data_IF_603901610928
#
_entry.id   IF_603901610928
#
_cell.length_a   1.000
_cell.length_b   1.000
_cell.length_c   1.000
_cell.angle_alpha   90.00
_cell.angle_beta   90.00
_cell.angle_gamma   90.00
#
_symmetry.space_group_name_H-M   'P 1'
#
loop_
_entity.id
_entity.type
_entity.pdbx_description
1 polymer ?
#
# COMPACT_ATOMS: atom_id res chain seq x y z
N UNK A 1 -2.56 -11.76 -7.98
CA UNK A 1 -1.79 -11.14 -8.50
C UNK A 1 -3.09 -10.12 -9.26
N UNK A 2 -2.84 -8.71 -8.67
CA UNK A 2 -3.28 -7.95 -8.63
C UNK A 2 -3.13 -6.57 -9.23
N UNK A 3 -3.58 -5.90 -10.37
CA UNK A 3 -3.40 -4.43 -10.96
C UNK A 3 -3.68 -3.42 -9.33
N UNK A 4 -2.68 -2.68 -8.81
CA UNK A 4 -3.49 -1.71 -8.27
C UNK A 4 -3.51 -0.12 -8.36
N UNK A 5 -2.44 0.05 -10.05
CA UNK A 5 -2.64 1.68 -10.05
C UNK A 5 -1.83 1.57 -11.42
N UNK A 6 -1.83 2.49 -12.56
CA UNK A 6 -1.47 2.39 -13.61
C UNK A 6 -0.63 4.12 -13.47
N UNK A 7 0.37 4.31 -13.81
CA UNK A 7 1.42 5.49 -13.54
C UNK A 7 1.89 6.11 -14.67
N UNK A 8 2.13 6.91 -15.35
CA UNK A 8 3.06 7.64 -16.26
C UNK A 8 3.52 8.63 -15.12
N UNK A 9 4.97 8.81 -15.82
CA UNK A 9 6.17 9.57 -15.36
C UNK A 9 7.30 10.05 -16.17
N UNK A 10 7.78 11.77 -16.83
CA UNK A 10 8.93 11.62 -16.83
C UNK A 10 9.94 11.78 -15.75
N UNK A 11 10.84 10.91 -16.58
CA UNK A 11 11.99 10.43 -15.56
C UNK A 11 13.43 11.27 -15.93
N UNK A 12 13.26 12.25 -17.07
CA UNK A 12 14.18 12.72 -17.03
C UNK A 12 14.06 14.36 -15.91
N UNK A 13 14.78 14.84 -14.93
CA UNK A 13 14.43 15.63 -14.06
C UNK A 13 15.05 17.01 -14.64
N UNK A 14 15.41 16.74 -15.87
CA UNK A 14 15.22 18.60 -16.88
C UNK A 14 14.42 18.67 -17.27
N UNK A 15 13.39 17.98 -17.67
CA UNK A 15 11.97 17.81 -18.33
C UNK A 15 10.88 17.36 -17.65
N UNK A 16 9.81 18.48 -17.89
CA UNK A 16 8.10 18.63 -17.45
C UNK A 16 7.48 17.01 -17.93
N UNK A 17 6.42 16.45 -17.62
CA UNK A 17 5.95 15.54 -17.99
C UNK A 17 4.53 16.12 -19.06
N UNK A 18 4.70 16.80 -19.99
CA UNK A 18 3.88 17.08 -21.07
C UNK A 18 2.74 16.91 -20.43
N UNK A 19 1.23 17.12 -21.07
CA UNK A 19 0.30 16.69 -20.78
C UNK A 19 -0.15 16.10 -22.32
N UNK A 20 -1.17 14.69 -21.59
CA UNK A 20 -1.54 13.55 -22.59
C UNK A 20 -2.58 13.05 -22.32
N UNK A 21 -2.73 12.24 -22.84
CA UNK A 21 -3.95 10.76 -22.98
C UNK A 21 -3.65 9.78 -22.83
N UNK A 22 -3.83 8.31 -22.77
CA UNK A 22 -3.56 7.17 -23.33
C UNK A 22 -5.29 6.52 -22.97
N UNK A 23 -5.25 5.21 -24.10
CA UNK A 23 -6.29 4.70 -24.03
C UNK A 23 -5.96 3.12 -23.71
N UNK A 24 -7.00 2.75 -22.89
CA UNK A 24 -6.55 1.18 -22.30
C UNK A 24 -7.83 0.73 -22.23
N UNK A 25 -7.68 -0.36 -23.14
CA UNK A 25 -8.82 -1.84 -23.39
C UNK A 25 -8.66 -2.67 -22.18
N UNK A 26 -7.38 -2.99 -22.31
CA UNK A 26 -7.08 -4.09 -21.42
C UNK A 26 -5.90 -4.73 -20.50
N UNK A 27 -5.52 -4.71 -19.21
CA UNK A 27 -4.28 -5.11 -18.98
C UNK A 27 -4.05 -6.52 -18.49
N UNK A 28 -3.67 -7.25 -19.14
CA UNK A 28 -2.86 -8.83 -18.64
C UNK A 28 -1.75 -8.50 -18.80
N UNK A 29 -1.37 -10.22 -17.95
CA UNK A 29 -0.04 -10.39 -17.72
C UNK A 29 0.39 -11.88 -18.01
N UNK A 30 1.58 -12.78 -18.41
CA UNK A 30 2.29 -13.83 -18.87
C UNK A 30 2.09 -14.79 -17.56
N UNK A 31 1.96 -15.35 -17.17
CA UNK A 31 2.18 -16.46 -16.16
C UNK A 31 3.94 -17.26 -16.37
N UNK A 32 4.40 -17.59 -15.52
CA UNK A 32 5.95 -18.58 -15.54
C UNK A 32 5.07 -19.78 -17.07
N UNK A 33 3.90 -19.82 -16.83
CA UNK A 33 3.18 -21.26 -17.12
C UNK A 33 2.90 -20.86 -19.06
N UNK A 34 3.09 -19.28 -19.32
CA UNK A 34 2.47 -18.86 -20.59
C UNK A 34 1.00 -19.00 -20.60
N UNK A 35 0.68 -18.82 -19.42
CA UNK A 35 -1.06 -18.38 -19.75
C UNK A 35 -1.17 -16.67 -19.21
N UNK A 36 -2.36 -16.35 -20.24
CA UNK A 36 -2.33 -15.41 -20.28
C UNK A 36 -3.30 -14.72 -18.98
N UNK A 37 -3.29 -14.31 -18.01
CA UNK A 37 -4.14 -14.01 -17.41
C UNK A 37 -4.81 -12.13 -17.09
N UNK A 38 -5.94 -11.98 -17.29
CA UNK A 38 -6.17 -11.22 -17.27
C UNK A 38 -6.20 -9.91 -16.18
N UNK A 39 -6.43 -8.79 -15.82
CA UNK A 39 -6.24 -8.05 -14.92
C UNK A 39 -7.02 -7.15 -14.94
N UNK A 40 -7.28 -6.47 -15.66
CA UNK A 40 -8.43 -6.01 -15.65
C UNK A 40 -9.15 -5.16 -17.08
N UNK A 41 -10.14 -5.00 -17.18
CA UNK A 41 -11.05 -5.09 -18.54
C UNK A 41 -11.57 -3.66 -18.83
N UNK A 42 -11.58 -2.76 -17.72
CA UNK A 42 -12.00 -1.60 -17.63
C UNK A 42 -12.91 -1.12 -17.79
N UNK A 43 -14.65 -1.89 -18.11
CA UNK A 43 -15.61 -1.85 -18.24
C UNK A 43 -16.63 -0.88 -17.48
N UNK A 44 -16.35 -0.43 -16.97
CA UNK A 44 -16.75 1.36 -16.15
C UNK A 44 -15.47 2.50 -15.48
N UNK A 45 -16.45 3.78 -15.71
CA UNK A 45 -15.35 4.78 -15.42
C UNK A 45 -15.43 4.44 -13.79
N UNK A 46 -16.57 3.98 -12.42
CA UNK A 46 -16.63 3.69 -11.34
C UNK A 46 -15.27 2.79 -10.96
N UNK A 47 -14.65 2.08 -11.93
CA UNK A 47 -13.38 1.27 -11.54
C UNK A 47 -12.23 1.90 -10.74
N UNK A 48 -12.18 3.06 -10.87
CA UNK A 48 -11.06 3.78 -11.43
C UNK A 48 -11.27 4.85 -10.29
N UNK A 49 -9.83 5.61 -9.85
CA UNK A 49 -9.99 6.87 -9.39
C UNK A 49 -8.55 7.88 -9.80
N UNK A 50 -8.17 8.79 -10.13
CA UNK A 50 -6.81 9.88 -10.09
C UNK A 50 -6.05 9.82 -9.25
N UNK A 51 -4.73 9.60 -9.22
CA UNK A 51 -3.87 9.76 -8.46
C UNK A 51 -3.47 11.22 -8.17
N UNK A 52 -4.11 11.73 -7.08
CA UNK A 52 -3.89 13.13 -6.53
C UNK A 52 -2.78 13.22 -6.07
N UNK A 53 -1.67 13.15 -6.95
CA UNK A 53 -0.32 13.17 -6.00
C UNK A 53 0.36 14.80 -5.63
N UNK A 54 -0.16 15.92 -6.66
CA UNK A 54 0.16 17.39 -6.63
C UNK A 54 -1.24 18.13 -6.99
N UNK A 55 -1.09 19.42 -6.43
CA UNK A 55 -2.36 20.35 -6.80
C UNK A 55 -2.12 20.13 -8.56
N UNK A 56 -0.84 20.06 -9.38
CA UNK A 56 -1.06 19.90 -10.51
C UNK A 56 -1.86 18.77 -11.51
N UNK A 57 -2.31 17.76 -10.69
CA UNK A 57 -3.13 16.42 -11.16
C UNK A 57 -4.46 16.80 -10.68
N UNK A 58 -5.07 18.02 -10.01
CA UNK A 58 -6.28 18.45 -10.11
C UNK A 58 -7.05 18.37 -11.88
N UNK A 59 -6.16 18.90 -12.82
CA UNK A 59 -6.96 18.69 -13.60
C UNK A 59 -7.02 16.92 -14.46
N UNK A 60 -6.35 16.45 -13.77
CA UNK A 60 -6.36 15.18 -14.50
C UNK A 60 -7.63 14.25 -14.48
N UNK A 61 -8.13 13.37 -15.56
CA UNK A 61 -9.53 13.10 -15.66
C UNK A 61 -9.27 11.76 -16.13
N UNK A 62 -10.10 10.84 -15.56
CA UNK A 62 -10.77 9.50 -16.49
C UNK A 62 -12.20 9.82 -16.83
N UNK A 63 -12.22 9.24 -17.95
CA UNK A 63 -13.75 9.09 -19.06
C UNK A 63 -13.44 7.92 -19.44
N UNK A 64 -14.44 7.56 -19.99
CA UNK A 64 -14.36 6.05 -21.21
C UNK A 64 -14.79 6.64 -22.16
N UNK A 65 -14.32 5.74 -23.02
CA UNK A 65 -14.38 6.16 -25.41
C UNK A 65 -14.92 4.79 -25.29
N UNK A 66 -16.24 4.51 -25.54
CA UNK A 66 -17.51 3.56 -26.31
C UNK A 66 -17.51 3.70 -28.05
N UNK A 67 -17.06 2.91 -28.55
CA UNK A 67 -17.39 3.15 -30.19
C UNK A 67 -18.55 2.19 -30.31
N UNK A 68 -19.50 2.98 -31.14
CA UNK A 68 -20.97 2.28 -31.11
C UNK A 68 -20.77 1.07 -32.64
N UNK A 69 -19.97 1.04 -32.85
CA UNK A 69 -19.92 -0.27 -33.77
C UNK A 69 -18.68 -1.51 -33.38
N UNK A 70 -17.92 -1.28 -32.26
CA UNK A 70 -16.96 -1.64 -31.34
C UNK A 70 -17.44 -1.87 -30.13
N UNK A 71 -17.83 -3.12 -29.58
CA UNK A 71 -18.00 -2.97 -27.84
C UNK A 71 -16.61 -3.56 -27.35
N UNK A 72 -16.17 -2.26 -27.47
CA UNK A 72 -14.89 -2.01 -26.60
C UNK A 72 -15.16 -0.03 -25.83
N UNK A 73 -15.04 -1.26 -24.56
CA UNK A 73 -15.30 0.44 -23.48
C UNK A 73 -13.44 0.46 -22.76
N UNK A 74 -12.83 1.70 -23.45
CA UNK A 74 -11.91 1.86 -23.41
C UNK A 74 -11.67 3.08 -22.27
N UNK A 75 -11.09 2.65 -21.28
CA UNK A 75 -10.35 3.59 -20.40
C UNK A 75 -9.69 5.17 -20.81
N UNK A 76 -10.11 5.97 -20.84
CA UNK A 76 -9.24 7.15 -21.31
C UNK A 76 -8.81 7.70 -19.47
N UNK A 77 -7.35 7.91 -20.22
CA UNK A 77 -7.37 8.82 -18.63
C UNK A 77 -6.38 9.65 -19.45
N UNK A 78 -6.63 11.26 -19.07
CA UNK A 78 -6.28 12.37 -19.31
C UNK A 78 -5.03 13.26 -17.73
N UNK A 79 -4.14 13.43 -18.66
CA UNK A 79 -3.37 14.46 -17.81
C UNK A 79 -3.07 16.03 -18.46
N UNK A 80 -2.74 16.74 -17.18
CA UNK A 80 -2.19 18.18 -17.03
C UNK A 80 -0.69 17.58 -17.56
N UNK A 81 -0.09 18.82 -17.63
CA UNK A 81 1.32 18.77 -17.46
C UNK A 81 1.92 18.88 -16.07
N UNK A 82 3.06 18.11 -15.93
CA UNK A 82 3.60 17.61 -14.16
C UNK A 82 5.03 17.98 -14.32
N UNK A 83 5.57 18.56 -13.04
CA UNK A 83 7.00 17.84 -12.46
C UNK A 83 7.38 16.93 -13.19
N UNK A 84 8.41 16.58 -13.50
CA UNK A 84 9.82 15.28 -13.83
C UNK A 84 9.33 14.56 -12.25
N UNK A 85 9.58 13.01 -12.19
CA UNK A 85 9.60 12.28 -11.07
C UNK A 85 8.61 11.88 -10.11
N UNK A 86 7.24 12.51 -10.83
CA UNK A 86 5.73 12.64 -10.42
C UNK A 86 4.62 11.95 -10.87
N UNK A 87 4.39 10.86 -9.99
CA UNK A 87 3.86 9.56 -11.04
C UNK A 87 2.16 10.49 -11.55
N UNK A 88 1.66 10.48 -11.84
CA UNK A 88 0.35 10.63 -12.65
C UNK A 88 -0.43 9.71 -13.23
N UNK A 89 -1.70 9.34 -13.02
CA UNK A 89 -2.04 8.23 -13.58
C UNK A 89 -3.83 8.18 -12.71
N UNK A 90 -3.87 6.77 -12.43
CA UNK A 90 -5.12 6.39 -11.64
C UNK A 90 -4.58 4.84 -11.00
N UNK A 91 -5.36 4.54 -9.89
CA UNK A 91 -5.69 3.63 -9.36
C UNK A 91 -6.93 2.67 -9.18
N UNK A 92 -7.12 1.21 -9.29
CA UNK A 92 -8.05 0.89 -9.70
C UNK A 92 -8.81 0.60 -8.11
N UNK A 93 -10.13 0.66 -7.90
CA UNK A 93 -11.19 0.43 -6.83
C UNK A 93 -11.11 1.68 -6.39
N UNK A 94 -11.89 1.36 -4.92
CA UNK A 94 -11.73 2.43 -3.80
C UNK A 94 -11.45 2.90 -2.75
N UNK A 95 -10.15 3.83 -2.38
CA UNK A 95 -9.54 3.76 -1.77
C UNK A 95 -10.10 4.24 -0.63
N UNK A 96 -9.96 3.50 0.61
CA UNK A 96 -10.21 3.87 2.26
C UNK A 96 -9.39 4.64 2.77
N UNK A 97 -10.36 6.03 2.68
CA UNK A 97 -9.97 7.69 3.01
C UNK A 97 -10.86 8.31 3.81
N UNK A 98 -10.27 8.68 5.19
CA UNK A 98 -8.93 8.18 6.05
C UNK A 98 -8.91 7.05 6.43
N UNK A 99 -8.12 6.43 6.49
CA UNK A 99 -7.64 5.21 6.97
C UNK A 99 -8.27 4.97 8.66
N UNK A 100 -9.05 4.31 9.51
CA UNK A 100 -9.68 3.94 10.38
C UNK A 100 -8.66 3.47 11.09
N UNK A 101 -7.75 4.61 12.41
CA UNK A 101 -6.51 3.68 13.58
C UNK A 101 -6.93 3.85 14.31
N UNK A 102 -6.32 3.04 15.27
CA UNK A 102 -6.59 3.06 16.61
C UNK A 102 -4.97 2.83 17.42
N UNK A 103 -4.88 3.89 17.94
CA UNK A 103 -3.34 4.69 18.61
C UNK A 103 -3.19 4.28 20.20
N UNK A 104 -2.35 4.44 20.48
CA UNK A 104 -1.95 4.11 22.29
C UNK A 104 -2.17 5.51 22.71
N UNK A 105 -2.36 5.18 23.96
CA UNK A 105 -2.90 6.14 24.98
C UNK A 105 -1.59 7.46 25.14
N UNK A 106 -0.32 6.73 25.32
CA UNK A 106 0.87 7.65 24.89
C UNK A 106 0.42 8.51 23.96
N UNK A 107 0.22 7.87 22.59
CA UNK A 107 0.38 8.84 21.92
C UNK A 107 -0.59 10.03 21.63
N UNK A 108 -1.80 9.26 22.50
CA UNK A 108 -2.73 11.02 22.72
C UNK A 108 -2.56 12.09 23.77
N UNK A 109 -1.66 11.34 24.55
CA UNK A 109 -1.15 12.05 26.01
C UNK A 109 -0.11 12.76 25.42
N UNK A 110 0.53 12.33 24.87
CA UNK A 110 2.05 12.97 24.35
C UNK A 110 1.97 14.26 22.98
N UNK A 111 0.82 13.84 22.07
CA UNK A 111 0.70 14.42 21.06
C UNK A 111 -0.83 15.47 21.84
N UNK A 112 -1.43 16.50 20.86
CA UNK A 112 -2.51 17.51 21.31
C UNK A 112 -3.66 16.70 20.35
N UNK A 113 -3.26 15.33 19.81
CA UNK A 113 -4.59 14.94 18.98
C UNK A 113 -5.84 14.09 19.67
N UNK A 114 -6.50 13.85 19.34
CA UNK A 114 -8.10 13.19 20.32
C UNK A 114 -8.57 12.20 19.28
N UNK A 115 -9.08 11.59 20.03
CA UNK A 115 -9.91 10.63 18.91
C UNK A 115 -10.87 11.04 18.73
N UNK A 116 -11.58 11.30 17.00
CA UNK A 116 -12.01 11.67 15.81
C UNK A 116 -11.28 12.72 15.20
N UNK A 117 -10.03 12.84 15.86
CA UNK A 117 -9.21 13.70 14.88
C UNK A 117 -8.81 12.95 13.68
N UNK A 118 -8.68 13.70 12.16
CA UNK A 118 -8.01 13.38 10.97
C UNK A 118 -6.35 13.76 11.48
N UNK A 119 -5.72 12.90 11.52
CA UNK A 119 -3.78 13.26 11.17
C UNK A 119 -3.33 12.69 9.68
N UNK A 120 -2.16 13.06 9.61
CA UNK A 120 -1.55 12.22 8.51
C UNK A 120 -0.13 11.46 9.19
N UNK A 121 -0.39 10.12 9.02
CA UNK A 121 1.42 9.47 9.10
C UNK A 121 2.10 9.33 8.20
N UNK A 122 3.33 8.67 8.17
CA UNK A 122 4.54 8.43 7.53
C UNK A 122 4.57 7.03 7.68
N UNK A 123 4.65 6.81 6.39
CA UNK A 123 4.53 5.14 6.08
C UNK A 123 5.48 4.97 5.04
N UNK A 124 6.85 4.43 5.32
CA UNK A 124 8.17 4.56 4.25
C UNK A 124 8.56 5.82 3.36
N UNK A 125 7.77 6.91 4.23
CA UNK A 125 8.09 8.33 3.12
C UNK A 125 7.19 8.74 2.75
N UNK A 126 5.68 7.95 2.76
CA UNK A 126 4.77 8.26 2.15
C UNK A 126 3.17 8.38 3.47
N UNK A 127 2.64 9.62 2.91
CA UNK A 127 1.99 10.19 3.96
C UNK A 127 0.46 9.48 3.55
N UNK A 128 0.03 9.04 4.75
CA UNK A 128 -1.24 8.11 4.50
C UNK A 128 -1.72 9.32 5.86
N UNK A 129 -3.23 9.50 4.94
CA UNK A 129 -3.86 10.04 5.81
C UNK A 129 -5.16 9.10 6.80
N UNK A 130 -5.35 9.37 8.52
CA UNK A 130 -5.84 8.43 8.87
C UNK A 130 -6.98 9.13 9.89
N UNK A 131 -7.90 8.24 10.53
CA UNK A 131 -9.21 9.09 11.35
C UNK A 131 -8.46 7.81 12.92
N UNK A 132 -8.75 9.00 13.97
CA UNK A 132 -7.82 8.41 15.09
C UNK A 132 -9.44 7.96 15.64
N UNK A 133 -9.82 6.54 15.85
CA UNK A 133 -11.11 6.08 15.98
C UNK A 133 -11.79 5.73 17.35
N UNK A 134 -10.03 5.18 17.72
CA UNK A 134 -9.76 4.99 19.06
C UNK A 134 -8.80 4.60 19.59
N UNK A 135 -8.35 4.55 20.98
CA UNK A 135 -6.96 4.49 21.88
C UNK A 135 -7.26 2.73 22.49
N UNK A 136 -5.97 2.56 22.54
CA UNK A 136 -4.93 1.36 23.24
C UNK A 136 -4.48 1.24 24.71
N UNK A 137 -4.39 0.80 25.65
CA UNK A 137 -3.37 0.86 26.83
C UNK A 137 -2.14 0.06 26.64
N UNK A 138 -2.04 -0.79 26.04
CA UNK A 138 -0.68 -2.03 25.73
C UNK A 138 -1.05 -2.76 24.32
N UNK A 139 0.03 -3.10 23.40
CA UNK A 139 0.02 -4.01 22.27
C UNK A 139 1.39 -4.51 22.50
N UNK A 140 0.96 -6.08 22.79
CA UNK A 140 1.85 -7.02 23.41
C UNK A 140 3.08 -7.43 22.47
N UNK A 141 2.88 -7.14 21.41
CA UNK A 141 3.63 -7.27 20.31
C UNK A 141 5.00 -6.71 20.18
N UNK A 142 5.14 -5.36 20.70
CA UNK A 142 6.30 -4.12 20.68
C UNK A 142 6.19 -3.77 21.94
N UNK A 143 7.96 -4.27 22.58
CA UNK A 143 8.44 -4.41 24.12
C UNK A 143 8.18 -2.82 24.17
N UNK A 144 7.57 -2.06 24.21
CA UNK A 144 7.93 -0.75 24.33
C UNK A 144 6.43 -0.24 24.50
N UNK A 145 6.34 0.13 26.20
CA UNK A 145 5.55 0.68 27.07
C UNK A 145 5.06 2.44 26.52
N UNK A 146 6.43 2.63 26.43
CA UNK A 146 6.44 4.12 26.18
C UNK A 146 6.11 4.76 24.70
N UNK A 147 6.35 3.62 23.63
CA UNK A 147 6.41 4.52 22.41
C UNK A 147 4.96 5.19 21.77
N UNK A 148 4.74 5.97 20.82
CA UNK A 148 3.27 6.35 20.17
C UNK A 148 3.38 5.28 19.22
N UNK A 149 2.60 4.83 19.13
CA UNK A 149 1.83 3.47 18.42
C UNK A 149 1.06 3.86 17.38
N UNK A 150 0.52 3.58 16.13
CA UNK A 150 -0.79 3.34 15.44
C UNK A 150 -0.70 2.19 14.69
N UNK A 151 -2.36 1.81 14.76
CA UNK A 151 -2.52 0.43 14.17
C UNK A 151 -3.07 0.61 13.21
N UNK A 152 -3.12 0.16 12.36
CA UNK A 152 -4.19 0.18 11.09
C UNK A 152 -4.50 -0.98 9.83
N UNK A 153 -5.52 -1.10 9.50
CA UNK A 153 -5.37 -2.22 8.26
C UNK A 153 -4.72 -1.96 7.41
N UNK A 154 -3.97 -3.04 7.02
CA UNK A 154 -2.61 -3.19 6.34
C UNK A 154 -3.21 -2.74 4.76
N UNK A 155 -3.86 -3.62 4.16
CA UNK A 155 -4.29 -3.27 2.60
C UNK A 155 -4.60 -2.07 1.94
N UNK A 156 -5.58 -1.00 3.18
CA UNK A 156 -5.81 0.23 2.38
C UNK A 156 -4.30 1.12 2.54
N UNK A 157 -3.41 1.57 3.79
CA UNK A 157 -2.22 1.55 3.89
C UNK A 157 -1.22 1.23 2.91
N UNK A 158 -1.31 0.04 2.06
CA UNK A 158 -0.86 -0.83 1.10
C UNK A 158 -1.54 -0.11 -0.56
N UNK A 159 -2.55 0.01 -0.31
CA UNK A 159 -3.22 0.55 -1.73
C UNK A 159 -2.85 2.23 -1.91
N UNK A 160 -3.10 2.65 -0.74
CA UNK A 160 -2.84 4.55 -0.77
C UNK A 160 -1.20 4.27 -0.70
N UNK A 161 0.10 3.54 -0.37
CA UNK A 161 1.47 4.14 -0.27
C UNK A 161 1.92 3.77 -2.07
N UNK A 162 1.10 2.19 -2.53
CA UNK A 162 1.56 1.99 -3.53
C UNK A 162 1.70 2.78 -4.72
N UNK A 163 -0.12 3.00 -4.93
CA UNK A 163 -0.96 3.53 -6.05
C UNK A 163 -0.17 5.16 -6.66
N UNK A 164 0.75 5.31 -5.29
CA UNK A 164 1.61 6.60 -5.99
C UNK A 164 3.31 6.57 -6.46
N UNK A 165 3.51 4.94 -6.05
CA UNK A 165 5.01 4.91 -6.09
C UNK A 165 5.30 4.77 -7.67
N UNK A 166 6.56 5.23 -8.09
CA UNK A 166 7.15 5.05 -9.52
C UNK A 166 8.21 4.15 -9.48
N UNK A 167 8.79 3.88 -8.03
CA UNK A 167 9.88 2.79 -7.55
C UNK A 167 9.34 2.03 -6.44
N UNK A 168 9.56 0.69 -6.44
CA UNK A 168 9.57 0.09 -4.96
C UNK A 168 8.19 0.34 -4.30
N UNK A 169 7.48 -0.79 -4.13
CA UNK A 169 6.72 -1.18 -3.45
C UNK A 169 6.73 -1.19 -2.03
N UNK A 170 5.80 -0.55 -1.30
CA UNK A 170 5.65 -0.86 0.27
C UNK A 170 5.16 -2.28 0.07
N UNK A 171 6.20 -3.10 0.65
CA UNK A 171 5.91 -4.61 1.10
C UNK A 171 6.25 -5.01 2.82
N UNK A 172 4.97 -6.05 2.60
CA UNK A 172 5.27 -6.32 4.52
C UNK A 172 6.65 -6.46 4.87
N UNK A 173 6.94 -5.71 5.86
CA UNK A 173 8.48 -6.14 6.72
C UNK A 173 9.04 -6.67 7.83
N UNK A 174 7.49 -6.87 8.67
CA UNK A 174 7.67 -7.91 9.63
C UNK A 174 6.39 -9.07 9.50
N UNK A 175 6.47 -10.23 9.85
CA UNK A 175 5.79 -11.24 10.18
C UNK A 175 5.62 -12.03 11.17
N UNK A 176 4.33 -11.88 12.33
CA UNK A 176 4.40 -12.61 13.71
C UNK A 176 3.66 -14.26 13.37
N UNK A 177 4.82 -15.12 13.80
CA UNK A 177 4.32 -16.55 13.70
C UNK A 177 3.34 -17.17 14.92
N UNK A 178 2.83 -17.25 14.99
CA UNK A 178 2.27 -18.36 16.15
C UNK A 178 2.40 -19.69 16.13
N UNK A 179 2.78 -20.51 17.13
CA UNK A 179 3.12 -22.22 16.61
C UNK A 179 1.89 -22.87 17.47
N UNK A 180 1.84 -23.68 17.16
CA UNK A 180 0.35 -24.64 17.30
C UNK A 180 0.80 -25.00 19.00
N UNK A 181 0.18 -25.05 20.04
CA UNK A 181 0.40 -25.17 21.38
C UNK A 181 0.61 -26.36 21.58
N UNK A 182 0.78 -27.82 21.34
CA UNK A 182 1.42 -29.08 21.10
C UNK A 182 2.84 -29.17 20.64
N UNK A 183 3.55 -27.93 19.63
CA UNK A 183 4.94 -28.49 19.17
C UNK A 183 5.78 -28.58 20.01
N UNK A 184 6.80 -29.42 20.18
CA UNK A 184 7.61 -30.26 21.00
C UNK A 184 8.32 -28.91 20.92
N UNK A 185 9.69 -28.82 21.83
CA UNK A 185 11.02 -28.43 22.02
C UNK A 185 11.71 -28.62 20.76
N UNK A 186 12.08 -30.19 20.10
CA UNK A 186 12.65 -30.43 18.96
C UNK A 186 11.99 -29.55 17.78
N UNK A 187 10.74 -29.42 17.23
CA UNK A 187 9.98 -29.44 16.26
C UNK A 187 10.27 -27.74 16.04
N UNK A 188 10.36 -27.11 17.28
CA UNK A 188 10.54 -25.46 17.45
C UNK A 188 11.57 -25.53 17.11
N UNK A 189 12.40 -26.03 17.74
CA UNK A 189 13.77 -25.59 17.86
C UNK A 189 14.34 -25.47 15.98
N UNK A 190 14.10 -26.82 15.36
CA UNK A 190 13.92 -26.93 14.05
C UNK A 190 13.57 -25.80 13.13
N UNK A 191 12.02 -25.06 13.49
CA UNK A 191 11.86 -24.23 12.91
C UNK A 191 12.48 -22.84 12.93
N UNK A 192 13.11 -22.70 14.40
CA UNK A 192 13.92 -21.47 14.20
C UNK A 192 15.15 -21.65 13.74
N UNK A 193 16.06 -22.45 13.59
CA UNK A 193 16.93 -22.86 12.73
C UNK A 193 17.00 -22.59 11.59
N UNK A 194 15.80 -23.12 11.25
CA UNK A 194 15.14 -22.93 9.57
C UNK A 194 14.89 -21.86 9.07
N UNK A 195 14.64 -21.00 10.08
CA UNK A 195 14.00 -19.06 9.91
C UNK A 195 15.51 -18.56 9.56
N UNK A 196 16.56 -19.01 10.49
CA UNK A 196 18.03 -18.33 10.52
C UNK A 196 18.64 -18.56 9.43
N UNK A 197 17.68 -19.44 8.17
CA UNK A 197 19.08 -19.73 6.81
C UNK A 197 18.37 -18.77 6.19
N UNK A 198 17.79 -17.90 6.53
CA UNK A 198 17.58 -16.82 5.33
C UNK A 198 17.34 -17.34 4.13
N UNK A 199 16.14 -18.86 4.07
CA UNK A 199 16.37 -18.93 2.37
C UNK A 199 14.69 -19.79 2.59
N UNK A 200 13.86 -19.23 1.68
CA UNK A 200 14.31 -18.02 0.25
C UNK A 200 14.55 -16.83 0.58
N UNK A 201 13.72 -16.64 1.76
CA UNK A 201 13.76 -15.29 2.26
C UNK A 201 14.90 -14.53 2.98
N UNK A 202 15.77 -13.60 2.61
CA UNK A 202 16.45 -12.73 3.78
C UNK A 202 15.43 -12.17 4.97
N UNK A 203 16.09 -12.37 6.11
CA UNK A 203 15.09 -11.34 7.56
C UNK A 203 15.87 -10.49 8.15
N UNK A 204 15.52 -9.27 8.05
CA UNK A 204 16.72 -8.41 9.02
C UNK A 204 17.07 -9.23 10.80
N UNK A 205 16.02 -9.86 10.91
CA UNK A 205 16.07 -10.37 12.52
C UNK A 205 15.15 -11.25 12.60
N UNK A 206 15.14 -12.24 13.97
CA UNK A 206 14.47 -13.05 14.22
C UNK A 206 13.98 -12.98 15.68
N UNK A 207 13.00 -12.85 16.45
CA UNK A 207 12.74 -12.47 17.82
C UNK A 207 11.68 -13.46 18.51
N UNK A 208 12.96 -14.08 18.94
CA UNK A 208 11.99 -15.68 19.89
C UNK A 208 11.74 -15.31 21.48
N UNK A 209 10.18 -14.38 21.72
CA UNK A 209 10.02 -14.40 22.70
C UNK A 209 10.26 -15.29 23.27
N UNK A 210 10.25 -16.76 23.61
CA UNK A 210 10.27 -17.48 24.85
C UNK A 210 11.96 -17.56 25.33
N UNK A 211 12.75 -17.09 24.32
CA UNK A 211 14.45 -17.18 24.69
C UNK A 211 14.38 -15.54 25.59
N UNK A 212 13.42 -14.09 25.53
CA UNK A 212 13.95 -13.29 25.70
C UNK A 212 12.86 -13.14 27.03
N UNK A 213 11.98 -13.98 27.45
CA UNK A 213 11.91 -13.36 28.45
C UNK A 213 11.97 -14.15 30.31
N UNK A 214 13.84 -14.43 29.66
CA UNK A 214 14.35 -14.86 30.89
C UNK A 214 15.53 -13.60 31.33
N UNK A 215 15.66 -12.67 30.76
CA UNK A 215 16.67 -11.81 31.09
C UNK A 215 15.09 -10.67 32.10
#
# INVERSE_FOLDING_TARGET
>A
MTLVSVAVAETNPQRDLLAGSILIDEISVLTAQQEELILETFESAECCGTLGATKKSLGDNISHVSNDKEVSNMLKFSWTEGSPETARGFYIGQLVLPVPAVVSKSFLSETNYKVGDDIAISVAGKRIPVNIESSFDYFSTLDRVRENQVIVDIDPVFDIANSHTLRGDLTPNEIWLRVSDGMDSISRSNLVDYLKKENPYPIGGLVDRMKNLGD
#
